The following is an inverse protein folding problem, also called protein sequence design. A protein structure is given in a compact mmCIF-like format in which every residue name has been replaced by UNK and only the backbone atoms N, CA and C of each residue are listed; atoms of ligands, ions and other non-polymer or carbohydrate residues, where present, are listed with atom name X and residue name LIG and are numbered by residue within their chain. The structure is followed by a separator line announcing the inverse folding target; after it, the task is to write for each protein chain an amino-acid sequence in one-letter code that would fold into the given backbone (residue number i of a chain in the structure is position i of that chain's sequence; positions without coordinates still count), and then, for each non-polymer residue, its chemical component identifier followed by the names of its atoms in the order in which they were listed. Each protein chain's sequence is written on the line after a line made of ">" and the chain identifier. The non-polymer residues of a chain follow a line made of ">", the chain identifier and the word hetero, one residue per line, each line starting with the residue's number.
data_IF_985430561183
#
_entry.id   IF_985430561183
#
_cell.length_a   1.000
_cell.length_b   1.000
_cell.length_c   1.000
_cell.angle_alpha   90.00
_cell.angle_beta   90.00
_cell.angle_gamma   90.00
#
_symmetry.space_group_name_H-M   'P 1'
#
loop_
_entity.id
_entity.type
_entity.pdbx_description
1 polymer ?
#
# COMPACT_ATOMS: atom_id res chain seq x y z
N UNK A 1 84.01 -77.24 -77.04
CA UNK A 1 84.86 -77.73 -76.78
C UNK A 1 85.66 -78.19 -75.89
N UNK A 2 85.93 -77.98 -74.51
CA UNK A 2 86.61 -79.13 -73.32
C UNK A 2 85.32 -79.19 -72.67
N UNK A 3 83.88 -78.85 -72.47
CA UNK A 3 82.92 -79.82 -71.96
C UNK A 3 82.58 -80.56 -72.65
N UNK A 4 82.31 -80.33 -74.34
CA UNK A 4 82.00 -81.93 -75.06
C UNK A 4 82.92 -83.35 -74.92
N UNK A 5 84.32 -82.76 -74.73
CA UNK A 5 84.98 -83.72 -74.95
C UNK A 5 85.24 -84.51 -73.74
N UNK A 6 85.18 -83.65 -72.89
CA UNK A 6 84.70 -84.11 -71.57
C UNK A 6 83.25 -85.22 -71.24
N UNK A 7 81.72 -84.88 -71.67
CA UNK A 7 80.99 -85.63 -72.06
C UNK A 7 81.43 -86.92 -72.83
N UNK A 8 81.86 -86.52 -73.67
CA UNK A 8 82.35 -87.80 -74.88
C UNK A 8 83.57 -88.95 -74.24
N UNK A 9 84.45 -88.01 -73.71
CA UNK A 9 85.48 -89.49 -72.85
C UNK A 9 84.51 -89.96 -71.42
N UNK A 10 83.65 -89.40 -71.08
CA UNK A 10 82.92 -89.73 -69.64
C UNK A 10 81.95 -90.64 -70.41
N UNK A 11 80.72 -90.67 -71.95
CA UNK A 11 80.18 -91.33 -72.14
C UNK A 11 80.63 -92.90 -72.64
N UNK A 12 82.14 -92.43 -72.87
CA UNK A 12 82.77 -94.07 -73.76
C UNK A 12 83.57 -94.77 -72.10
N UNK A 13 84.11 -94.15 -71.30
CA UNK A 13 84.41 -94.80 -69.93
C UNK A 13 82.77 -95.44 -69.30
N UNK A 14 81.94 -94.97 -69.34
CA UNK A 14 80.58 -95.76 -68.89
C UNK A 14 80.59 -96.86 -69.76
N UNK A 15 80.77 -96.98 -70.80
CA UNK A 15 80.27 -97.66 -72.19
C UNK A 15 81.26 -98.81 -71.76
N UNK A 16 82.54 -98.64 -71.35
CA UNK A 16 83.97 -99.98 -70.85
C UNK A 16 83.42 -100.15 -69.57
N UNK A 17 82.69 -100.30 -68.94
CA UNK A 17 82.52 -100.64 -67.79
C UNK A 17 81.34 -102.15 -67.80
N UNK A 18 81.62 -102.79 -66.80
CA UNK A 18 80.92 -104.19 -66.64
C UNK A 18 79.32 -103.70 -66.16
N UNK A 19 78.41 -104.61 -67.08
CA UNK A 19 77.00 -104.55 -67.09
C UNK A 19 76.13 -104.01 -65.50
N UNK A 20 77.09 -104.80 -64.85
CA UNK A 20 76.31 -104.53 -63.29
C UNK A 20 76.88 -103.18 -62.87
N UNK A 21 78.39 -102.68 -62.97
CA UNK A 21 78.28 -101.60 -62.36
C UNK A 21 78.03 -100.09 -63.51
N UNK A 22 77.75 -100.55 -64.71
CA UNK A 22 76.90 -99.73 -65.33
C UNK A 22 75.52 -99.76 -64.42
N UNK A 23 74.33 -100.76 -64.50
CA UNK A 23 73.65 -100.46 -63.91
C UNK A 23 73.29 -99.73 -62.69
N UNK A 24 74.49 -100.03 -61.56
CA UNK A 24 75.11 -99.45 -60.69
C UNK A 24 75.23 -98.36 -60.36
N UNK A 25 75.49 -97.80 -61.76
CA UNK A 25 75.48 -96.32 -62.02
C UNK A 25 74.77 -95.82 -62.45
N UNK A 26 73.33 -96.22 -63.13
CA UNK A 26 72.56 -95.82 -63.31
C UNK A 26 71.49 -95.31 -61.80
N UNK A 27 71.24 -96.56 -61.13
CA UNK A 27 70.43 -96.61 -60.45
C UNK A 27 71.91 -95.40 -59.19
N UNK A 28 72.01 -95.24 -59.18
CA UNK A 28 72.79 -94.22 -58.29
C UNK A 28 72.52 -92.67 -59.21
N UNK A 29 72.62 -92.44 -60.15
CA UNK A 29 72.15 -90.94 -60.58
C UNK A 29 70.73 -90.84 -60.38
N UNK A 30 69.94 -92.17 -60.43
CA UNK A 30 68.19 -92.06 -60.51
C UNK A 30 68.15 -91.73 -58.91
N UNK A 31 68.46 -91.95 -58.05
CA UNK A 31 68.77 -92.16 -56.71
C UNK A 31 69.34 -90.47 -56.00
N UNK A 32 70.30 -90.36 -56.94
CA UNK A 32 71.19 -88.88 -56.62
C UNK A 32 69.58 -87.46 -57.17
N UNK A 33 68.94 -87.65 -58.07
CA UNK A 33 68.19 -86.94 -58.53
C UNK A 33 66.82 -87.21 -57.80
N UNK A 34 66.50 -88.07 -57.05
CA UNK A 34 65.75 -88.06 -56.40
C UNK A 34 65.59 -87.41 -54.71
N UNK A 35 67.08 -87.71 -54.48
CA UNK A 35 67.50 -87.47 -53.40
C UNK A 35 67.46 -85.92 -53.34
N UNK A 36 68.52 -85.09 -54.53
CA UNK A 36 68.28 -83.41 -54.80
C UNK A 36 66.40 -83.35 -54.75
N UNK A 37 65.59 -83.80 -55.52
CA UNK A 37 64.23 -83.47 -55.41
C UNK A 37 63.84 -83.45 -54.18
N UNK A 38 63.67 -84.58 -53.84
CA UNK A 38 63.75 -84.28 -51.91
C UNK A 38 64.29 -83.72 -51.05
N UNK A 39 65.23 -83.52 -51.03
CA UNK A 39 66.15 -81.73 -50.72
C UNK A 39 65.26 -80.63 -50.80
N UNK A 40 65.18 -80.29 -51.80
CA UNK A 40 64.78 -79.02 -52.86
C UNK A 40 63.09 -78.94 -51.82
N UNK A 41 62.25 -79.88 -51.92
CA UNK A 41 61.41 -80.05 -51.48
C UNK A 41 61.03 -80.12 -49.96
N UNK A 42 62.04 -80.52 -48.91
CA UNK A 42 62.10 -80.34 -47.91
C UNK A 42 62.82 -79.18 -47.28
N UNK A 43 63.47 -78.81 -48.31
CA UNK A 43 64.18 -76.84 -48.05
C UNK A 43 62.94 -75.87 -48.15
N UNK A 44 61.94 -76.29 -49.21
CA UNK A 44 60.83 -75.21 -49.88
C UNK A 44 59.85 -75.47 -48.92
N UNK A 45 59.47 -77.02 -47.96
CA UNK A 45 58.55 -77.42 -46.25
C UNK A 45 59.36 -76.45 -45.50
N UNK A 46 60.59 -76.65 -45.26
CA UNK A 46 60.96 -75.72 -44.62
C UNK A 46 61.03 -74.41 -44.73
N UNK A 47 61.16 -73.73 -45.07
CA UNK A 47 60.91 -72.23 -45.52
C UNK A 47 59.42 -71.76 -45.59
N UNK A 48 58.73 -73.37 -45.57
CA UNK A 48 57.44 -72.32 -45.38
C UNK A 48 56.85 -72.42 -44.03
N UNK A 49 57.27 -73.94 -43.62
CA UNK A 49 57.09 -74.23 -41.96
C UNK A 49 57.65 -72.99 -40.78
N UNK A 50 58.92 -72.12 -41.58
CA UNK A 50 59.40 -71.24 -41.07
C UNK A 50 58.23 -69.85 -41.14
N UNK A 51 58.29 -69.62 -42.09
CA UNK A 51 56.69 -68.35 -42.33
C UNK A 51 55.74 -68.54 -41.52
N UNK A 52 55.23 -70.02 -41.69
CA UNK A 52 53.87 -69.87 -40.74
C UNK A 52 54.16 -70.10 -39.30
N UNK A 53 55.24 -70.32 -39.06
CA UNK A 53 55.77 -70.26 -37.06
C UNK A 53 56.04 -68.76 -36.88
N UNK A 54 56.76 -67.88 -38.01
CA UNK A 54 56.48 -66.53 -37.74
C UNK A 54 55.01 -65.74 -37.68
N UNK A 55 54.27 -65.81 -38.79
CA UNK A 55 52.73 -65.57 -38.81
C UNK A 55 52.12 -66.06 -37.09
N UNK A 56 52.31 -67.32 -37.13
CA UNK A 56 51.24 -67.36 -35.95
C UNK A 56 52.25 -66.84 -34.41
N UNK A 57 53.27 -66.37 -34.54
CA UNK A 57 54.07 -65.67 -33.35
C UNK A 57 53.20 -63.95 -33.29
N UNK A 58 53.07 -63.87 -34.67
CA UNK A 58 52.84 -62.28 -34.79
C UNK A 58 51.18 -62.29 -34.49
N UNK A 59 50.80 -63.46 -34.94
CA UNK A 59 49.39 -63.47 -35.21
C UNK A 59 48.69 -63.77 -32.91
N UNK A 60 49.95 -64.29 -32.68
CA UNK A 60 49.52 -64.75 -31.36
C UNK A 60 49.95 -63.26 -30.58
N UNK A 61 51.14 -62.44 -30.61
CA UNK A 61 50.98 -61.48 -30.00
C UNK A 61 49.94 -60.29 -30.47
N UNK A 62 49.58 -60.02 -31.59
CA UNK A 62 48.21 -59.32 -31.73
C UNK A 62 46.79 -59.52 -31.26
N UNK A 63 46.73 -61.26 -30.90
CA UNK A 63 45.41 -61.33 -29.93
C UNK A 63 45.71 -60.95 -28.84
N UNK A 64 46.63 -61.05 -28.08
CA UNK A 64 47.33 -60.73 -26.89
C UNK A 64 46.88 -59.39 -26.56
N UNK A 65 47.73 -58.98 -27.49
CA UNK A 65 47.44 -57.15 -27.56
C UNK A 65 45.86 -56.49 -27.79
N UNK A 66 45.06 -57.29 -28.73
CA UNK A 66 43.59 -57.00 -28.93
C UNK A 66 42.61 -57.52 -27.56
N UNK A 67 43.37 -58.48 -26.75
CA UNK A 67 42.45 -58.91 -25.86
C UNK A 67 42.47 -58.01 -24.53
N UNK A 68 43.90 -57.53 -24.50
CA UNK A 68 44.12 -56.36 -23.62
C UNK A 68 43.66 -55.39 -23.70
N UNK A 69 43.35 -54.81 -25.03
CA UNK A 69 42.79 -53.34 -25.68
C UNK A 69 41.27 -53.83 -25.71
N UNK A 70 40.71 -54.80 -25.59
CA UNK A 70 39.50 -55.24 -25.44
C UNK A 70 38.82 -54.84 -23.73
N UNK A 71 39.95 -55.74 -23.09
CA UNK A 71 39.17 -55.58 -21.66
C UNK A 71 39.26 -54.35 -21.16
N UNK A 72 40.48 -53.44 -21.34
CA UNK A 72 40.59 -52.00 -21.04
C UNK A 72 39.56 -51.09 -21.25
N UNK A 73 39.13 -51.24 -22.96
CA UNK A 73 37.74 -50.36 -23.08
C UNK A 73 36.30 -51.12 -22.37
N UNK A 74 36.31 -52.59 -21.92
CA UNK A 74 35.02 -53.03 -21.42
C UNK A 74 35.24 -52.16 -19.77
N UNK A 75 36.32 -52.21 -19.38
CA UNK A 75 36.64 -51.49 -17.75
C UNK A 75 36.39 -50.16 -18.25
N UNK A 76 36.43 -49.59 -18.91
CA UNK A 76 36.30 -48.10 -18.94
C UNK A 76 34.35 -47.66 -19.42
N UNK A 77 34.23 -48.90 -20.39
CA UNK A 77 32.64 -48.58 -20.75
C UNK A 77 31.87 -48.88 -19.26
N UNK A 78 32.18 -49.86 -18.49
CA UNK A 78 31.64 -50.46 -17.17
C UNK A 78 31.65 -48.32 -16.14
N UNK A 79 32.89 -47.47 -16.21
CA UNK A 79 33.22 -46.42 -15.32
C UNK A 79 32.61 -45.45 -16.08
N UNK A 80 31.97 -45.15 -17.32
CA UNK A 80 31.16 -44.47 -18.14
C UNK A 80 29.75 -44.68 -17.66
N UNK A 81 28.65 -45.98 -17.89
CA UNK A 81 28.26 -46.53 -17.19
C UNK A 81 27.71 -46.05 -15.95
N UNK A 82 28.62 -46.27 -14.70
CA UNK A 82 28.09 -45.83 -13.79
C UNK A 82 28.15 -44.36 -13.55
N UNK A 83 29.18 -43.61 -14.20
CA UNK A 83 28.96 -42.20 -13.87
C UNK A 83 28.12 -41.93 -14.93
N UNK A 84 27.59 -42.17 -16.00
CA UNK A 84 26.02 -41.60 -16.31
C UNK A 84 24.82 -42.26 -15.23
N UNK A 85 24.78 -43.24 -14.78
CA UNK A 85 23.85 -43.62 -13.77
C UNK A 85 23.82 -42.67 -12.35
N UNK A 86 25.21 -42.39 -11.88
CA UNK A 86 25.01 -41.20 -11.09
C UNK A 86 24.14 -39.68 -11.42
N UNK A 87 25.04 -39.51 -12.80
CA UNK A 87 24.50 -37.81 -13.18
C UNK A 87 22.83 -38.27 -13.44
N UNK A 88 22.10 -39.21 -13.66
CA UNK A 88 20.93 -39.63 -13.89
C UNK A 88 19.92 -39.42 -12.61
N UNK A 89 20.68 -40.05 -11.75
CA UNK A 89 20.16 -39.83 -9.80
C UNK A 89 20.16 -38.69 -9.69
N UNK A 90 21.38 -38.04 -9.83
CA UNK A 90 21.41 -36.15 -9.33
C UNK A 90 20.17 -35.61 -9.89
N UNK A 91 20.51 -35.29 -10.89
CA UNK A 91 19.53 -35.13 -12.07
C UNK A 91 17.88 -34.70 -11.53
N UNK A 92 17.69 -35.73 -11.21
CA UNK A 92 16.01 -37.10 -11.25
C UNK A 92 15.89 -36.23 -9.42
N UNK A 93 17.03 -36.29 -8.74
CA UNK A 93 16.23 -35.64 -7.33
C UNK A 93 17.09 -33.82 -7.60
N UNK A 94 17.35 -33.27 -8.03
CA UNK A 94 17.29 -32.20 -8.50
C UNK A 94 15.87 -31.74 -8.81
N UNK A 95 15.34 -32.13 -10.09
CA UNK A 95 13.95 -32.21 -10.85
C UNK A 95 12.83 -31.86 -9.65
N UNK A 96 12.84 -33.11 -8.92
CA UNK A 96 12.01 -33.53 -7.74
C UNK A 96 12.19 -32.28 -7.04
N UNK A 97 13.91 -31.91 -6.16
CA UNK A 97 13.64 -30.73 -5.45
C UNK A 97 12.81 -29.16 -6.03
N UNK A 98 13.16 -29.19 -7.52
CA UNK A 98 12.46 -28.23 -8.19
C UNK A 98 11.40 -27.76 -8.52
N UNK A 99 10.65 -28.95 -8.75
CA UNK A 99 9.14 -29.07 -8.25
C UNK A 99 8.57 -28.93 -7.24
N UNK A 100 9.06 -29.49 -5.87
CA UNK A 100 8.37 -29.16 -5.08
C UNK A 100 8.70 -27.53 -4.49
N UNK A 101 9.92 -26.77 -5.18
CA UNK A 101 10.01 -25.36 -4.76
C UNK A 101 9.07 -24.47 -5.61
N UNK A 102 8.86 -24.73 -7.05
CA UNK A 102 7.95 -24.69 -7.86
C UNK A 102 6.43 -24.57 -7.32
N UNK A 103 6.11 -25.46 -6.49
CA UNK A 103 4.60 -25.70 -5.63
C UNK A 103 4.63 -24.63 -4.51
N UNK A 104 5.44 -24.96 -3.71
CA UNK A 104 5.53 -24.17 -2.60
C UNK A 104 5.05 -22.37 -2.43
N UNK A 105 6.28 -21.95 -3.92
CA UNK A 105 6.14 -20.59 -4.36
C UNK A 105 4.83 -20.62 -5.04
N UNK A 106 3.87 -21.09 -6.08
CA UNK A 106 2.70 -21.01 -6.23
C UNK A 106 2.17 -20.91 -5.15
N UNK A 107 1.89 -21.84 -4.18
CA UNK A 107 1.03 -21.83 -3.09
C UNK A 107 1.48 -20.65 -2.47
N UNK A 108 2.60 -20.21 -1.91
CA UNK A 108 2.97 -19.13 -1.02
C UNK A 108 2.26 -17.67 -1.96
N UNK A 109 2.92 -17.61 -3.10
CA UNK A 109 2.46 -16.58 -4.64
C UNK A 109 0.27 -16.57 -4.11
N UNK A 110 0.03 -17.24 -4.01
CA UNK A 110 -1.74 -17.47 -4.09
C UNK A 110 -2.13 -17.14 -2.81
N UNK A 111 -1.52 -17.76 -1.47
CA UNK A 111 -2.13 -17.22 -0.27
C UNK A 111 -1.94 -15.62 -0.04
N UNK A 112 -0.46 -14.98 -0.53
CA UNK A 112 -0.46 -13.71 -0.43
C UNK A 112 -1.56 -12.95 -1.44
N UNK A 113 -1.86 -12.87 -2.83
CA UNK A 113 -2.17 -12.51 -3.32
C UNK A 113 -4.27 -12.57 -2.87
N UNK A 114 -4.61 -13.59 -2.31
CA UNK A 114 -5.49 -13.67 -1.54
C UNK A 114 -6.24 -13.06 -0.38
N UNK A 115 -4.27 -12.92 0.33
CA UNK A 115 -4.83 -12.22 1.85
C UNK A 115 -4.79 -10.69 1.32
N UNK A 116 -4.11 -10.31 0.47
CA UNK A 116 -3.94 -8.58 -0.10
C UNK A 116 -5.65 -8.48 -0.49
N UNK A 117 -6.44 -9.48 -1.48
CA UNK A 117 -7.76 -9.18 -2.33
C UNK A 117 -8.26 -8.93 -0.82
N UNK A 118 -8.59 -9.76 0.10
CA UNK A 118 -9.08 -9.90 1.00
C UNK A 118 -9.25 -8.80 2.01
N UNK A 119 -8.13 -8.11 2.55
CA UNK A 119 -7.58 -6.71 2.80
C UNK A 119 -7.95 -5.51 2.67
N UNK A 120 -7.89 -5.60 0.99
CA UNK A 120 -8.26 -4.61 -0.02
C UNK A 120 -9.73 -4.48 0.16
N UNK A 121 -10.35 -5.87 -0.33
CA UNK A 121 -12.30 -5.72 -0.04
C UNK A 121 -12.00 -5.39 1.27
N UNK A 122 -11.61 -5.61 2.96
CA UNK A 122 -12.22 -5.07 3.79
C UNK A 122 -12.04 -3.46 3.61
N UNK A 123 -11.12 -3.18 3.24
CA UNK A 123 -10.56 -1.35 3.41
C UNK A 123 -11.58 -0.83 2.46
N UNK A 124 -11.73 -1.40 1.68
CA UNK A 124 -12.84 -1.14 0.68
C UNK A 124 -14.42 -0.11 0.98
N UNK A 125 -14.72 -1.62 1.98
CA UNK A 125 -16.22 -1.66 2.92
C UNK A 125 -16.05 -0.33 3.75
N UNK A 126 -14.67 -0.55 4.39
CA UNK A 126 -14.64 0.43 5.98
C UNK A 126 -14.78 1.95 5.11
N UNK A 127 -13.35 2.07 4.27
CA UNK A 127 -13.66 3.40 3.36
C UNK A 127 -15.04 3.90 3.24
N UNK A 128 -16.00 3.38 2.57
CA UNK A 128 -17.53 3.17 2.29
C UNK A 128 -18.21 3.23 3.15
N UNK A 129 -18.05 2.65 4.43
CA UNK A 129 -19.17 3.26 5.43
C UNK A 129 -18.27 4.43 6.64
N UNK A 130 -17.46 5.03 6.36
CA UNK A 130 -16.26 6.38 6.78
C UNK A 130 -17.20 6.97 6.46
N UNK A 131 -17.21 7.25 5.14
CA UNK A 131 -17.78 8.04 4.15
C UNK A 131 -19.11 8.69 3.61
N UNK A 132 -20.05 7.67 4.33
CA UNK A 132 -21.06 7.52 4.61
C UNK A 132 -21.61 8.09 5.98
N UNK A 133 -20.63 7.83 6.93
CA UNK A 133 -20.34 8.39 8.34
C UNK A 133 -20.18 9.72 8.26
N UNK A 134 -19.57 10.59 7.28
CA UNK A 134 -18.86 11.75 7.39
C UNK A 134 -19.97 12.63 6.46
N UNK A 135 -20.83 12.10 5.91
CA UNK A 135 -21.92 12.38 4.85
C UNK A 135 -23.26 12.92 5.95
N UNK A 136 -23.40 11.86 6.70
CA UNK A 136 -24.92 12.22 7.65
C UNK A 136 -23.83 13.19 9.06
N UNK A 137 -22.96 13.31 9.12
CA UNK A 137 -22.43 13.89 10.29
C UNK A 137 -22.19 15.88 9.57
N UNK A 138 -22.18 15.63 8.39
CA UNK A 138 -22.24 17.15 7.55
C UNK A 138 -23.60 17.59 7.52
N UNK A 139 -24.76 16.64 7.49
CA UNK A 139 -25.85 16.98 7.03
C UNK A 139 -26.77 17.22 8.55
N UNK A 140 -25.88 17.10 9.60
CA UNK A 140 -26.03 17.11 10.66
C UNK A 140 -25.39 18.79 11.04
N UNK A 141 -24.23 18.63 11.18
CA UNK A 141 -23.62 20.06 11.32
C UNK A 141 -24.55 21.05 10.47
N UNK A 142 -24.70 21.37 9.14
CA UNK A 142 -25.64 22.32 8.71
C UNK A 142 -26.86 22.36 9.16
N UNK A 143 -27.84 21.14 9.66
CA UNK A 143 -28.96 21.55 10.54
C UNK A 143 -28.41 22.15 11.78
N UNK A 144 -27.67 21.83 12.44
CA UNK A 144 -27.39 22.68 14.23
C UNK A 144 -26.53 23.96 13.55
N UNK A 145 -25.99 24.39 12.23
CA UNK A 145 -25.84 26.26 11.84
C UNK A 145 -26.74 27.21 11.67
N UNK A 146 -27.87 26.03 11.01
CA UNK A 146 -29.02 26.86 10.13
C UNK A 146 -30.03 27.02 11.76
N UNK A 147 -29.90 26.26 12.80
CA UNK A 147 -30.88 26.68 14.33
C UNK A 147 -29.94 27.80 14.95
N UNK A 148 -28.83 27.67 14.94
CA UNK A 148 -27.57 28.86 15.33
C UNK A 148 -27.69 29.55 14.78
N UNK A 149 -27.80 29.96 13.59
CA UNK A 149 -28.63 31.37 12.68
C UNK A 149 -29.50 31.68 12.85
N UNK A 150 -30.68 31.18 12.76
CA UNK A 150 -32.10 31.30 13.62
C UNK A 150 -32.29 31.81 14.86
N UNK A 151 -31.71 31.04 15.81
CA UNK A 151 -31.49 31.69 17.38
C UNK A 151 -30.68 33.12 17.02
N UNK A 152 -29.58 33.28 16.43
CA UNK A 152 -28.69 33.92 16.18
C UNK A 152 -30.18 35.75 15.50
N UNK A 153 -30.50 35.21 14.65
CA UNK A 153 -31.50 36.19 13.97
C UNK A 153 -32.47 36.28 14.66
N UNK A 154 -33.48 35.65 15.62
CA UNK A 154 -34.41 36.13 16.43
C UNK A 154 -33.80 36.66 17.78
N UNK A 155 -32.33 36.70 18.18
CA UNK A 155 -31.63 37.57 19.04
C UNK A 155 -31.81 38.98 18.71
N UNK A 156 -31.54 38.64 17.94
CA UNK A 156 -31.04 40.18 16.91
C UNK A 156 -32.12 41.02 16.47
N UNK A 157 -33.41 40.38 15.99
CA UNK A 157 -34.66 40.99 16.19
C UNK A 157 -35.11 41.30 17.82
N UNK A 158 -35.31 40.64 18.54
CA UNK A 158 -35.41 41.02 20.04
C UNK A 158 -34.00 41.96 20.18
N UNK A 159 -33.04 42.47 20.56
CA UNK A 159 -32.57 43.19 20.56
C UNK A 159 -32.82 44.51 20.44
N UNK A 160 -32.90 44.46 18.59
CA UNK A 160 -33.33 45.97 18.29
C UNK A 160 -34.68 46.20 18.33
N UNK A 161 -36.02 45.46 18.74
CA UNK A 161 -37.20 45.33 19.27
C UNK A 161 -37.34 46.40 20.77
N UNK A 162 -36.02 45.64 22.27
CA UNK A 162 -35.83 46.15 23.25
C UNK A 162 -35.10 47.73 22.99
N UNK A 163 -34.93 48.08 21.81
CA UNK A 163 -33.49 49.07 22.00
C UNK A 163 -34.85 50.28 21.59
N UNK A 164 -35.54 50.09 20.10
CA UNK A 164 -36.92 50.82 19.75
C UNK A 164 -37.74 50.81 20.84
N UNK A 165 -38.20 50.32 21.51
CA UNK A 165 -39.00 50.41 22.71
C UNK A 165 -38.58 51.00 23.58
N UNK A 166 -37.41 51.50 24.13
CA UNK A 166 -36.62 51.91 25.02
C UNK A 166 -36.31 53.79 24.45
N UNK A 167 -35.97 53.50 22.71
CA UNK A 167 -36.14 55.18 22.39
C UNK A 167 -37.59 55.70 22.16
N UNK A 168 -38.62 54.95 22.05
CA UNK A 168 -40.01 55.12 22.43
C UNK A 168 -40.23 55.75 23.34
N UNK A 169 -39.87 54.99 24.74
CA UNK A 169 -40.35 55.77 26.02
C UNK A 169 -39.62 56.48 26.19
N UNK A 170 -38.35 56.66 26.22
CA UNK A 170 -37.41 58.03 26.38
C UNK A 170 -38.03 59.43 25.44
N UNK A 171 -38.72 59.23 24.08
CA UNK A 171 -39.38 60.00 23.52
C UNK A 171 -40.86 60.53 24.36
N UNK A 172 -41.44 59.50 24.87
CA UNK A 172 -42.66 60.07 25.69
C UNK A 172 -42.59 60.65 27.40
N UNK A 173 -41.32 60.30 27.91
CA UNK A 173 -40.79 61.02 28.89
C UNK A 173 -40.47 62.08 28.44
N UNK A 174 -39.36 62.56 27.72
CA UNK A 174 -39.32 63.98 27.62
C UNK A 174 -40.50 64.70 27.05
N UNK A 175 -41.54 63.95 26.10
CA UNK A 175 -42.84 64.59 26.06
C UNK A 175 -43.73 65.24 27.03
N UNK A 176 -44.11 64.01 27.60
CA UNK A 176 -45.12 64.06 29.19
C UNK A 176 -44.12 65.08 29.59
N UNK A 177 -43.02 65.34 30.15
CA UNK A 177 -42.38 66.29 31.15
C UNK A 177 -42.36 67.56 30.47
N UNK A 178 -42.38 67.71 29.58
CA UNK A 178 -42.23 69.20 28.61
C UNK A 178 -43.52 69.49 28.49
N UNK A 179 -44.72 68.66 28.99
CA UNK A 179 -46.61 68.60 28.83
C UNK A 179 -46.77 69.15 29.80
N UNK A 180 -46.66 68.11 31.02
CA UNK A 180 -46.32 68.18 32.57
C UNK A 180 -46.01 69.63 32.77
N UNK A 181 -44.80 70.20 33.06
CA UNK A 181 -44.25 71.58 33.15
C UNK A 181 -45.30 72.78 32.89
N UNK A 182 -45.41 72.67 31.48
CA UNK A 182 -46.38 73.49 31.07
C UNK A 182 -47.98 73.83 31.41
N UNK A 183 -48.82 72.64 31.71
CA UNK A 183 -49.74 72.69 32.21
C UNK A 183 -49.92 72.75 33.50
N UNK A 184 -49.00 72.65 34.35
CA UNK A 184 -48.14 72.85 36.13
C UNK A 184 -48.01 74.60 36.22
N UNK A 185 -47.36 75.37 34.95
CA UNK A 185 -47.15 76.52 34.53
C UNK A 185 -48.63 76.82 34.57
N UNK A 186 -49.29 76.13 33.79
CA UNK A 186 -50.74 77.57 33.31
C UNK A 186 -51.70 77.30 34.37
N UNK A 187 -51.56 75.93 34.96
CA UNK A 187 -52.74 75.76 36.06
C UNK A 187 -52.16 76.90 37.57
N UNK A 188 -50.77 76.85 37.67
CA UNK A 188 -49.97 77.82 38.73
C UNK A 188 -50.48 79.73 38.48
N UNK A 189 -50.46 79.91 37.20
CA UNK A 189 -50.82 80.86 36.71
C UNK A 189 -52.09 81.37 36.46
N UNK A 190 -52.52 80.54 36.35
CA UNK A 190 -54.57 80.43 36.20
C UNK A 190 -54.71 80.95 37.64
N UNK A 191 -54.35 80.25 39.06
CA UNK A 191 -54.77 79.98 40.18
C UNK A 191 -53.64 81.78 40.70
N UNK A 192 -53.03 82.08 40.38
CA UNK A 192 -52.46 83.51 41.01
C UNK A 192 -53.43 84.53 40.15
N UNK A 193 -53.71 84.66 39.21
CA UNK A 193 -54.95 85.35 38.56
C UNK A 193 -56.27 85.30 38.84
N UNK A 194 -56.73 84.16 39.28
CA UNK A 194 -57.88 84.02 40.41
C UNK A 194 -57.97 84.69 41.15
N UNK A 195 -56.64 84.59 42.31
CA UNK A 195 -56.48 84.75 43.28
C UNK A 195 -56.54 86.56 43.67
N UNK A 196 -55.57 86.78 42.46
CA UNK A 196 -55.78 88.59 42.13
C UNK A 196 -57.31 89.12 42.15
N UNK A 197 -57.78 88.45 41.38
CA UNK A 197 -59.31 88.63 41.20
C UNK A 197 -60.12 88.43 42.46
N UNK A 198 -59.78 87.76 43.08
CA UNK A 198 -60.49 88.16 44.90
C UNK A 198 -61.38 86.38 44.94
N UNK A 199 -61.51 85.64 43.42
CA UNK A 199 -61.66 84.42 43.69
C UNK A 199 -61.51 83.23 44.19
N UNK A 200 -60.22 82.89 44.43
CA UNK A 200 -59.50 82.41 45.12
C UNK A 200 -58.20 82.78 46.36
N UNK A 201 -57.62 81.27 46.86
CA UNK A 201 -56.35 82.09 47.86
C UNK A 201 -54.88 82.10 46.71
N UNK A 202 -54.31 82.82 47.09
CA UNK A 202 -52.83 82.59 46.47
C UNK A 202 -52.14 80.96 46.68
N UNK A 203 -51.49 81.21 45.52
CA UNK A 203 -51.11 79.22 45.39
C UNK A 203 -49.41 79.34 46.19
N UNK A 204 -49.11 78.25 46.20
CA UNK A 204 -47.92 78.41 47.55
C UNK A 204 -46.72 79.15 46.43
N UNK A 205 -45.79 79.49 46.45
CA UNK A 205 -44.71 80.05 45.54
C UNK A 205 -44.06 78.49 44.86
N UNK A 206 -44.30 78.42 43.55
CA UNK A 206 -43.69 77.14 43.05
C UNK A 206 -42.46 77.60 41.77
N UNK A 207 -41.55 76.82 41.95
CA UNK A 207 -40.65 77.08 40.89
C UNK A 207 -40.29 76.33 39.25
N UNK A 208 -40.48 76.50 38.37
CA UNK A 208 -40.38 76.33 37.27
C UNK A 208 -39.32 76.02 36.60
N UNK A 209 -38.44 76.80 36.81
CA UNK A 209 -36.65 76.33 36.61
C UNK A 209 -35.77 75.59 37.66
N UNK A 210 -34.68 74.84 36.67
CA UNK A 210 -34.05 74.28 37.69
C UNK A 210 -33.14 74.62 38.34
N UNK A 211 -33.47 74.64 39.79
CA UNK A 211 -32.51 75.44 40.54
C UNK A 211 -32.71 74.33 42.18
N UNK A 212 -31.38 73.88 43.03
CA UNK A 212 -31.27 73.40 43.46
C UNK A 212 -31.72 74.14 44.67
N UNK A 213 -31.67 75.41 44.91
CA UNK A 213 -32.31 75.99 46.51
C UNK A 213 -34.12 75.97 46.77
N UNK A 214 -34.83 75.74 46.13
CA UNK A 214 -35.82 75.56 46.36
C UNK A 214 -36.89 74.55 46.68
N UNK A 215 -37.76 74.73 47.76
CA UNK A 215 -38.60 73.95 48.73
C UNK A 215 -40.03 73.60 47.82
N UNK A 216 -40.25 73.68 46.59
CA UNK A 216 -41.45 73.92 46.09
C UNK A 216 -41.43 73.71 44.77
N UNK A 217 -40.78 72.57 43.87
CA UNK A 217 -40.41 72.39 42.88
C UNK A 217 -41.13 71.34 41.78
N UNK A 218 -41.46 72.00 40.56
CA UNK A 218 -42.15 71.24 39.48
C UNK A 218 -41.33 69.73 39.39
N UNK A 219 -39.47 69.99 39.60
CA UNK A 219 -38.57 69.12 39.20
C UNK A 219 -38.69 67.96 40.26
N UNK A 220 -39.45 68.06 41.57
CA UNK A 220 -39.09 67.20 42.40
C UNK A 220 -40.55 66.35 42.41
N UNK A 221 -41.64 66.60 41.74
CA UNK A 221 -42.61 65.75 41.32
C UNK A 221 -42.81 64.83 40.12
N UNK A 222 -41.77 65.13 39.01
CA UNK A 222 -41.08 64.34 38.11
C UNK A 222 -40.09 63.35 39.00
N UNK A 223 -38.91 63.92 39.86
CA UNK A 223 -38.39 63.29 40.52
C UNK A 223 -39.14 62.31 41.09
N UNK A 224 -40.10 61.90 41.58
CA UNK A 224 -41.15 61.56 42.56
C UNK A 224 -41.89 59.89 41.57
N UNK A 225 -42.01 60.54 40.47
CA UNK A 225 -42.84 59.87 39.15
C UNK A 225 -41.46 57.89 38.88
N UNK A 226 -40.29 58.68 39.51
CA UNK A 226 -39.06 58.00 39.08
C UNK A 226 -38.86 56.78 40.04
N UNK A 227 -39.57 57.47 41.27
CA UNK A 227 -39.23 56.28 42.75
C UNK A 227 -40.26 55.13 42.47
N UNK A 228 -39.84 54.31 42.72
CA UNK A 228 -40.40 52.90 42.42
C UNK A 228 -41.35 53.04 44.22
N UNK A 229 -42.01 53.48 44.48
CA UNK A 229 -42.58 53.53 45.82
C UNK A 229 -44.02 52.89 45.75
N UNK A 230 -44.46 51.89 46.12
CA UNK A 230 -45.50 51.46 46.44
C UNK A 230 -46.42 50.67 45.71
N UNK A 231 -45.91 49.68 45.30
CA UNK A 231 -46.31 48.63 44.18
C UNK A 231 -46.30 46.78 45.25
N UNK A 232 -46.99 46.84 45.90
CA UNK A 232 -47.39 45.48 46.54
C UNK A 232 -48.68 44.49 45.74
N UNK A 233 -48.55 43.41 44.93
CA UNK A 233 -49.17 42.65 44.07
C UNK A 233 -48.67 42.65 42.64
N UNK A 234 -49.73 41.98 41.64
CA UNK A 234 -49.45 41.50 40.53
C UNK A 234 -49.49 43.29 39.82
N UNK A 235 -48.63 44.19 39.24
CA UNK A 235 -48.78 45.38 38.53
C UNK A 235 -48.87 45.22 36.81
N UNK A 236 -49.99 45.42 36.44
CA UNK A 236 -50.10 45.37 34.48
C UNK A 236 -48.98 46.40 33.87
N UNK A 237 -48.82 46.14 33.00
CA UNK A 237 -47.49 47.33 31.83
C UNK A 237 -48.47 48.32 32.06
N UNK A 238 -49.95 48.39 32.17
CA UNK A 238 -50.90 50.09 31.46
C UNK A 238 -50.80 50.83 32.85
N UNK A 239 -50.44 50.36 34.27
CA UNK A 239 -50.35 50.74 35.71
C UNK A 239 -49.25 51.60 35.76
N UNK A 240 -48.22 51.72 35.08
CA UNK A 240 -47.03 52.14 35.19
C UNK A 240 -46.66 53.08 34.84
N UNK A 241 -46.16 54.48 35.24
CA UNK A 241 -45.32 55.29 34.64
C UNK A 241 -44.49 55.33 33.29
N UNK A 242 -44.22 55.66 32.23
CA UNK A 242 -43.31 56.14 31.58
C UNK A 242 -41.94 55.72 32.19
N UNK A 243 -41.36 56.31 32.70
CA UNK A 243 -40.33 56.24 34.01
C UNK A 243 -40.12 55.03 34.33
N UNK A 244 -41.34 54.31 35.09
CA UNK A 244 -41.22 52.81 35.25
C UNK A 244 -41.40 51.47 34.57
N UNK A 245 -42.08 52.37 32.70
CA UNK A 245 -41.93 51.18 32.42
C UNK A 245 -39.99 51.10 31.38
N UNK A 246 -39.62 52.63 31.48
CA UNK A 246 -38.51 52.50 30.58
C UNK A 246 -37.20 51.65 32.07
N UNK A 247 -37.49 51.47 33.14
CA UNK A 247 -36.39 50.50 33.99
C UNK A 247 -37.01 49.43 34.25
N UNK A 248 -37.93 48.96 33.51
CA UNK A 248 -38.28 47.70 32.81
C UNK A 248 -37.97 47.17 32.30
N UNK A 249 -38.28 48.18 30.73
CA UNK A 249 -37.44 47.55 29.74
C UNK A 249 -35.80 47.39 29.87
N UNK A 250 -35.31 48.44 30.54
CA UNK A 250 -33.83 48.14 30.77
C UNK A 250 -33.68 46.66 31.71
N UNK A 251 -34.44 46.76 32.53
CA UNK A 251 -34.28 45.56 33.64
C UNK A 251 -34.56 43.90 32.63
N UNK A 252 -34.95 43.83 31.67
CA UNK A 252 -35.78 42.83 31.06
C UNK A 252 -34.65 43.02 29.32
N UNK A 253 -34.34 43.97 29.25
CA UNK A 253 -32.67 44.17 28.00
C UNK A 253 -31.78 43.50 29.02
N UNK A 254 -31.42 43.35 29.87
CA UNK A 254 -30.12 43.62 30.76
C UNK A 254 -30.15 41.99 31.28
N UNK A 255 -31.19 41.37 31.64
CA UNK A 255 -31.94 39.85 31.79
C UNK A 255 -31.60 38.96 30.40
N UNK A 256 -32.19 39.59 29.65
CA UNK A 256 -31.96 38.95 28.03
C UNK A 256 -30.72 38.91 28.06
N UNK A 257 -29.75 39.82 27.77
CA UNK A 257 -28.12 39.79 27.96
C UNK A 257 -27.36 38.68 29.42
N UNK A 258 -28.06 38.37 29.82
CA UNK A 258 -27.32 37.40 30.73
C UNK A 258 -26.56 37.99 32.07
N UNK A 259 -26.62 39.73 31.84
CA UNK A 259 -26.12 40.23 33.04
C UNK A 259 -27.42 40.10 34.23
N UNK A 260 -26.77 39.41 35.23
CA UNK A 260 -27.11 39.00 35.91
C UNK A 260 -27.70 40.59 37.34
N UNK A 261 -28.75 40.12 37.70
CA UNK A 261 -28.75 40.97 38.74
C UNK A 261 -27.56 41.37 40.07
N UNK A 262 -26.65 42.15 39.78
CA UNK A 262 -25.90 42.45 41.27
C UNK A 262 -26.27 42.76 42.16
N UNK A 263 -26.69 41.89 42.82
CA UNK A 263 -27.53 42.30 44.21
C UNK A 263 -26.23 42.90 44.97
N UNK A 264 -26.45 43.82 45.18
CA UNK A 264 -25.55 44.91 45.95
C UNK A 264 -26.55 44.14 47.88
#
# INVERSE_FOLDING_TARGET
>A
KIAELAERAHTEAISNLDETTRSVYKENVRVNAALEFHMKEGEELKKERDHLLEDNKELSSEKELNGMIVQEKVVECKKQSKHISELQEKVKTLEKSLSHLVREFEDERNAIVQATEDETRSSRAEIARLQRIVELKTKEMNKVKRLAKNILDQRTELEQFFLDSLEYVKNEISCIRAQYRRDAQAVYHNRMLAAHAGQADYPRVRTFKSSDTSTNNVFEDLREAEKWSGMEGKVDVGDLTWEQRERVLRLLFAKMNGQKDRKK
#
